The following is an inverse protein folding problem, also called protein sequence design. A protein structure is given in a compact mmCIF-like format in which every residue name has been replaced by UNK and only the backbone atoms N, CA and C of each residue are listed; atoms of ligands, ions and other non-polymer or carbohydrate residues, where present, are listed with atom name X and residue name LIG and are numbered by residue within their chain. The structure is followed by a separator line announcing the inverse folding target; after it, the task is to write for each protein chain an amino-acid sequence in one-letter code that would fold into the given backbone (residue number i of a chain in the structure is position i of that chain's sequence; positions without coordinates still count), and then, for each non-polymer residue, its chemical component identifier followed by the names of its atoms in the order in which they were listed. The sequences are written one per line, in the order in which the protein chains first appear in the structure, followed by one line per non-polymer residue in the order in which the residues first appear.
data_IF_370119253257
#
_entry.id   IF_370119253257
#
_cell.length_a   1.000
_cell.length_b   1.000
_cell.length_c   1.000
_cell.angle_alpha   90.00
_cell.angle_beta   90.00
_cell.angle_gamma   90.00
#
_symmetry.space_group_name_H-M   'P 1'
#
loop_
_entity.id
_entity.type
_entity.pdbx_description
1 polymer ?
#
# COMPACT_ATOMS: atom_id res chain seq x y z
N UNK A 1 -19.84 -20.41 5.18
CA UNK A 1 -20.25 -19.30 6.15
C UNK A 1 -19.31 -19.07 7.20
N UNK A 2 -19.28 -19.80 8.06
CA UNK A 2 -18.07 -19.49 9.55
C UNK A 2 -16.95 -19.11 9.61
N UNK A 3 -16.74 -20.19 7.79
CA UNK A 3 -15.14 -20.34 8.05
C UNK A 3 -14.65 -18.91 7.04
N UNK A 4 -15.34 -18.47 6.38
CA UNK A 4 -15.38 -17.27 5.99
C UNK A 4 -15.13 -15.60 6.65
N UNK A 5 -16.11 -16.40 7.46
CA UNK A 5 -15.78 -14.82 8.37
C UNK A 5 -15.16 -14.95 9.62
N UNK A 6 -14.57 -16.14 9.74
CA UNK A 6 -13.59 -16.20 10.90
C UNK A 6 -12.32 -15.88 9.92
N UNK A 7 -12.12 -16.14 8.81
CA UNK A 7 -10.42 -15.59 7.81
C UNK A 7 -10.78 -14.29 7.95
N UNK A 8 -11.78 -13.35 8.12
CA UNK A 8 -11.49 -11.75 7.53
C UNK A 8 -10.92 -11.03 8.22
N UNK A 9 -9.99 -11.36 9.22
CA UNK A 9 -8.85 -11.41 10.13
C UNK A 9 -7.92 -12.02 10.30
N UNK A 10 -7.91 -13.08 9.98
CA UNK A 10 -7.19 -14.32 10.29
C UNK A 10 -6.34 -14.50 8.82
N UNK A 11 -5.90 -14.07 8.41
CA UNK A 11 -4.97 -14.18 7.04
C UNK A 11 -5.61 -13.30 5.93
N UNK A 12 -6.21 -12.93 5.70
CA UNK A 12 -6.78 -11.82 4.96
C UNK A 12 -6.32 -10.37 4.58
N UNK A 13 -5.02 -10.33 3.62
CA UNK A 13 -4.68 -9.19 3.16
C UNK A 13 -5.14 -7.77 2.84
N UNK A 14 -4.91 -6.86 3.61
CA UNK A 14 -5.23 -5.73 3.68
C UNK A 14 -4.86 -4.47 3.23
N UNK A 15 -4.89 -4.04 2.12
CA UNK A 15 -3.93 -2.82 1.22
C UNK A 15 -3.98 -1.94 2.21
N UNK A 16 -4.91 -1.34 2.46
CA UNK A 16 -4.73 0.00 3.39
C UNK A 16 -3.83 -0.35 4.76
N UNK A 17 -3.63 -1.38 5.15
CA UNK A 17 -2.69 -1.25 6.21
C UNK A 17 -0.88 -1.14 6.03
N UNK A 18 -1.09 -1.29 4.07
CA UNK A 18 0.68 -1.15 3.90
C UNK A 18 0.72 0.74 4.02
N UNK A 19 -0.42 1.62 4.16
CA UNK A 19 -0.08 2.94 4.49
C UNK A 19 0.66 3.24 5.86
N UNK A 20 0.30 2.60 6.73
CA UNK A 20 0.35 3.23 8.24
C UNK A 20 1.61 2.11 8.70
N UNK A 21 1.63 1.07 8.18
CA UNK A 21 3.58 0.03 8.16
C UNK A 21 4.14 1.08 7.67
N UNK A 22 4.19 1.39 6.30
CA UNK A 22 5.49 2.21 5.82
C UNK A 22 5.54 3.50 6.25
N UNK A 23 4.60 4.19 6.96
CA UNK A 23 4.99 5.34 8.03
C UNK A 23 5.76 4.61 9.13
N UNK A 24 5.35 3.76 9.88
CA UNK A 24 5.66 3.13 10.99
C UNK A 24 7.26 2.28 10.58
N UNK A 25 7.75 1.50 9.31
CA UNK A 25 9.14 1.88 9.07
C UNK A 25 9.88 2.91 8.88
N UNK A 26 9.51 3.80 8.27
CA UNK A 26 9.98 5.25 8.00
C UNK A 26 10.39 5.78 9.71
N UNK A 27 9.57 5.82 10.63
CA UNK A 27 10.07 6.16 11.52
C UNK A 27 10.76 5.51 12.45
N UNK A 28 10.75 4.14 12.34
CA UNK A 28 11.81 3.28 13.14
C UNK A 28 13.12 3.54 12.55
N UNK A 29 13.47 3.11 11.10
CA UNK A 29 14.72 3.14 10.84
C UNK A 29 14.66 4.14 9.97
N UNK A 30 14.38 5.32 9.93
CA UNK A 30 14.72 6.89 9.33
C UNK A 30 14.57 6.87 7.76
N UNK A 31 15.22 7.91 7.10
CA UNK A 31 15.31 8.76 6.42
C UNK A 31 16.40 7.73 5.26
N UNK A 32 17.16 7.06 5.34
CA UNK A 32 18.42 6.10 4.84
C UNK A 32 17.78 5.52 3.10
N UNK A 33 18.86 5.65 2.40
CA UNK A 33 18.51 5.39 1.36
C UNK A 33 17.85 3.47 1.26
N UNK A 34 18.29 3.06 1.72
CA UNK A 34 18.14 1.25 2.16
C UNK A 34 16.69 0.98 2.97
N UNK A 35 16.55 2.01 4.10
CA UNK A 35 15.60 1.95 4.87
C UNK A 35 13.90 2.76 3.51
N UNK A 36 14.69 3.45 2.69
CA UNK A 36 13.44 4.02 1.83
C UNK A 36 13.33 3.01 0.47
N UNK A 37 14.66 2.70 0.11
CA UNK A 37 14.24 1.09 -0.76
C UNK A 37 13.31 0.09 -0.71
N UNK A 38 13.81 -0.22 0.61
CA UNK A 38 12.83 -1.45 1.49
C UNK A 38 11.60 -1.12 1.82
N UNK A 39 11.03 -0.11 2.24
CA UNK A 39 9.40 0.31 1.99
C UNK A 39 9.13 0.57 0.62
N UNK A 40 9.95 1.25 -0.11
CA UNK A 40 9.14 0.86 -1.63
C UNK A 40 8.53 -0.57 -2.27
N UNK A 41 9.56 -1.40 -1.70
CA UNK A 41 9.74 -2.86 -1.98
C UNK A 41 8.32 -3.32 -1.39
N UNK A 42 7.14 -2.72 -0.40
CA UNK A 42 6.34 -3.56 -0.02
C UNK A 42 4.73 -2.65 -0.66
N UNK A 43 5.27 -2.00 -1.55
CA UNK A 43 4.05 -1.73 -2.34
C UNK A 43 4.07 -2.15 -3.84
N UNK A 44 5.08 -2.85 -4.45
CA UNK A 44 5.28 -3.21 -5.54
C UNK A 44 4.12 -4.00 -6.04
N UNK A 45 3.72 -5.06 -5.30
CA UNK A 45 2.42 -5.95 -5.38
C UNK A 45 1.36 -5.04 -5.78
N UNK A 46 1.01 -3.59 -5.46
CA UNK A 46 -0.13 -2.94 -5.62
C UNK A 46 0.15 -2.50 -7.43
N UNK A 47 0.78 -2.31 -7.76
CA UNK A 47 1.50 -1.55 -9.24
C UNK A 47 1.01 -3.00 -10.02
N UNK A 48 1.21 -4.08 -9.94
CA UNK A 48 0.82 -4.73 -10.97
C UNK A 48 -0.64 -5.03 -10.69
N UNK A 49 -1.39 -5.12 -9.53
CA UNK A 49 -3.06 -5.09 -9.69
C UNK A 49 -3.26 -3.72 -9.46
N UNK A 50 -2.81 -2.88 -10.02
CA UNK A 50 -3.32 -1.33 -10.52
C UNK A 50 -4.65 -1.91 -12.32
N UNK A 51 -3.72 -3.07 -12.79
CA UNK A 51 -3.91 -3.25 -14.26
C UNK A 51 -4.75 -5.20 -14.28
N UNK A 52 -5.54 -5.21 -13.10
CA UNK A 52 -6.21 -6.39 -12.56
C UNK A 52 -7.33 -5.92 -11.83
N UNK A 53 -8.62 -7.00 -11.99
CA UNK A 53 -10.01 -6.86 -11.45
C UNK A 53 -10.93 -5.26 -11.64
N UNK A 54 -10.13 -4.12 -10.96
CA UNK A 54 -10.68 -2.89 -11.93
C UNK A 54 -9.87 -2.12 -12.14
N UNK A 55 -9.85 -1.48 -13.23
CA UNK A 55 -8.36 -0.82 -13.80
C UNK A 55 -8.51 0.57 -12.88
N UNK A 56 -6.95 0.55 -12.77
CA UNK A 56 -6.46 2.10 -11.74
C UNK A 56 -6.65 1.88 -10.22
N UNK A 57 -7.54 0.86 -10.31
CA UNK A 57 -8.15 0.97 -8.83
C UNK A 57 -7.97 -0.39 -7.85
N UNK A 58 -7.78 -0.41 -6.24
CA UNK A 58 -7.04 -1.80 -5.73
C UNK A 58 -8.40 -2.01 -5.06
N UNK A 59 -8.29 -3.28 -4.69
CA UNK A 59 -9.58 -4.29 -4.11
C UNK A 59 -9.23 -3.63 -2.83
N UNK A 60 -10.18 -4.20 -2.06
CA UNK A 60 -10.62 -3.96 -0.09
C UNK A 60 -9.77 -5.13 -0.04
N UNK A 61 -9.67 -6.56 -0.14
CA UNK A 61 -8.60 -7.56 0.32
C UNK A 61 -8.04 -8.42 -0.39
N UNK A 62 -7.26 -9.26 -0.14
CA UNK A 62 -6.32 -10.15 -1.02
C UNK A 62 -6.30 -11.65 -0.06
N UNK A 63 -6.30 -12.68 -0.75
CA UNK A 63 -5.64 -13.64 -0.60
C UNK A 63 -4.55 -14.09 0.25
N UNK A 64 -4.27 -14.48 1.43
CA UNK A 64 -2.73 -14.61 2.08
C UNK A 64 -1.87 -14.89 1.05
N UNK A 65 -1.97 -16.51 0.83
CA UNK A 65 -1.41 -17.22 -0.02
C UNK A 65 -0.94 -16.81 -1.71
N UNK A 66 -0.11 -16.92 -2.67
CA UNK A 66 -0.06 -16.98 -4.25
C UNK A 66 -1.34 -18.04 -4.53
N UNK A 67 -1.87 -17.42 -5.80
CA UNK A 67 -1.46 -16.06 -6.03
C UNK A 67 -2.16 -14.51 -5.95
N UNK A 68 -2.56 -14.41 -4.64
CA UNK A 68 -2.79 -13.24 -3.69
C UNK A 68 -3.94 -12.27 -4.72
N UNK A 69 -5.29 -13.60 -5.61
CA UNK A 69 -6.54 -13.05 -5.72
C UNK A 69 -7.03 -11.89 -4.92
N UNK A 70 -7.70 -10.67 -5.84
CA UNK A 70 -8.21 -9.95 -5.34
C UNK A 70 -9.79 -10.34 -5.09
N UNK A 71 -10.35 -10.15 -3.44
CA UNK A 71 -11.27 -9.93 -3.74
C UNK A 71 -12.37 -8.61 -2.51
N UNK A 72 -13.03 -9.09 -2.51
CA UNK A 72 -14.37 -8.41 -1.45
C UNK A 72 -14.52 -6.64 -2.46
N UNK A 73 -14.91 -5.73 -2.14
CA UNK A 73 -14.83 -4.33 -3.25
C UNK A 73 -13.44 -4.55 -3.81
N UNK A 74 -14.28 -4.25 -5.56
CA UNK A 74 -13.21 -4.17 -6.38
C UNK A 74 -12.35 -3.06 -6.32
N UNK A 75 -13.08 -1.64 -5.85
CA UNK A 75 -12.42 -0.16 -6.05
C UNK A 75 -12.68 0.27 -4.87
N UNK A 76 -11.77 -0.16 -3.97
CA UNK A 76 -11.86 0.63 -2.67
C UNK A 76 -11.34 1.61 -2.12
N UNK A 77 -11.86 2.95 -1.22
CA UNK A 77 -10.99 4.25 -1.26
C UNK A 77 -9.99 3.70 -0.57
N UNK A 78 -9.92 3.32 1.05
CA UNK A 78 -8.81 3.13 1.86
C UNK A 78 -7.70 2.44 0.90
N UNK A 79 -8.09 1.26 0.38
CA UNK A 79 -6.92 0.34 0.00
C UNK A 79 -5.88 1.05 -1.43
N UNK A 80 -6.13 2.58 -2.11
CA UNK A 80 -5.94 3.54 -3.00
C UNK A 80 -5.39 4.61 -2.14
N UNK A 81 -5.85 5.29 -1.10
CA UNK A 81 -5.92 6.49 -0.37
C UNK A 81 -4.50 6.28 0.54
N UNK A 82 -4.68 5.00 1.42
CA UNK A 82 -3.53 4.93 2.44
C UNK A 82 -2.04 4.67 2.00
N UNK A 83 -1.44 3.42 0.91
CA UNK A 83 -1.00 3.65 -0.37
C UNK A 83 -0.39 4.81 -0.92
N UNK A 84 -0.85 5.42 -0.94
CA UNK A 84 -0.73 6.71 -1.91
C UNK A 84 -0.23 8.09 -0.96
N UNK A 85 -1.16 7.71 0.46
CA UNK A 85 -0.85 8.88 1.49
C UNK A 85 1.24 8.62 1.68
N UNK A 86 1.21 7.52 2.11
CA UNK A 86 2.63 6.85 2.46
C UNK A 86 3.54 7.08 1.38
N UNK A 87 3.21 6.42 -0.20
CA UNK A 87 4.13 7.04 -1.11
C UNK A 87 4.38 8.41 -1.27
N UNK A 88 3.46 9.70 -0.72
CA UNK A 88 3.89 10.78 -1.06
C UNK A 88 4.77 11.66 0.48
N UNK A 89 3.93 11.37 1.57
CA UNK A 89 4.08 11.93 2.42
C UNK A 89 5.85 11.04 3.14
N UNK A 90 5.63 9.80 3.46
CA UNK A 90 7.24 8.99 3.64
C UNK A 90 7.94 8.81 2.73
N UNK A 91 7.62 8.82 1.65
CA UNK A 91 8.88 8.15 0.37
C UNK A 91 9.04 9.16 -0.05
N UNK A 92 8.07 10.29 -0.64
CA UNK A 92 8.60 11.32 -1.33
C UNK A 92 8.41 10.91 -2.69
N UNK A 93 6.97 10.50 -2.33
CA UNK A 93 6.67 10.42 -4.47
C UNK A 93 6.61 11.39 -4.95
N UNK A 94 5.81 12.52 -4.74
CA UNK A 94 6.26 13.42 -5.90
C UNK A 94 7.36 13.94 -5.87
N UNK A 95 8.31 13.99 -6.98
CA UNK A 95 9.17 15.01 -7.81
C UNK A 95 9.05 16.43 -7.13
N UNK A 96 10.29 16.95 -6.22
CA UNK A 96 9.81 17.90 -5.67
C UNK A 96 10.31 19.08 -6.52
N UNK A 97 8.87 18.96 -7.51
CA UNK A 97 8.94 20.66 -8.61
C UNK A 97 9.68 21.55 -7.37
N UNK A 98 10.83 21.88 -7.47
CA UNK A 98 11.87 22.66 -7.12
C UNK A 98 10.82 23.87 -6.64
N UNK A 99 10.60 24.01 -4.94
CA UNK A 99 10.25 25.13 -4.01
C UNK A 99 12.07 25.72 -4.37
N UNK A 100 11.84 26.50 -4.86
CA UNK A 100 13.20 27.74 -4.77
C UNK A 100 12.69 28.11 -2.98
N UNK A 101 13.64 27.67 -2.51
CA UNK A 101 14.12 28.10 -0.96
C UNK A 101 14.48 30.01 -1.53
N UNK A 102 13.22 30.23 -0.80
CA UNK A 102 13.04 32.19 -1.16
C UNK A 102 14.40 32.64 0.11
N UNK A 103 15.05 33.23 -0.21
CA UNK A 103 16.39 33.76 -0.03
C UNK A 103 15.79 35.04 0.64
#
# INVERSE_FOLDING_TARGET
VVERDGAYHQGTVWPFLLGPFVTAWMKVFGQRAAARNKARSFLVGLEAHLHEACLGQVSEIFDAEAPHQPRGCCAQAWSVAEPLRALIEDLGGIAETARPRQL
#
